data_IF_025795285318
#
_entry.id   IF_025795285318
#
_cell.length_a   1.000
_cell.length_b   1.000
_cell.length_c   1.000
_cell.angle_alpha   90.00
_cell.angle_beta   90.00
_cell.angle_gamma   90.00
#
_symmetry.space_group_name_H-M   'P 1'
#
loop_
_entity.id
_entity.type
_entity.pdbx_description
1 polymer ?
#
# COMPACT_ATOMS: atom_id res chain seq x y z
N UNK A 1 -10.45 13.22 61.25
CA UNK A 1 -10.70 14.30 62.21
C UNK A 1 -9.39 15.44 61.89
N UNK A 2 -9.86 16.34 60.96
CA UNK A 2 -10.47 17.52 61.00
C UNK A 2 -10.22 18.87 62.17
N UNK A 3 -10.01 19.89 61.92
CA UNK A 3 -10.24 21.44 61.32
C UNK A 3 -9.25 21.96 61.62
N UNK A 4 -9.39 23.71 61.07
CA UNK A 4 -9.80 24.37 60.10
C UNK A 4 -8.95 25.63 60.25
N UNK A 5 -9.56 26.27 59.07
CA UNK A 5 -9.80 27.75 59.26
C UNK A 5 -8.80 28.40 57.67
N UNK A 6 -9.18 29.37 56.55
CA UNK A 6 -10.34 29.81 55.96
C UNK A 6 -10.02 31.05 55.74
N UNK A 7 -10.40 31.99 54.12
CA UNK A 7 -10.90 32.93 53.83
C UNK A 7 -9.69 33.00 52.72
N UNK A 8 -10.15 33.69 51.21
CA UNK A 8 -11.47 34.37 51.01
C UNK A 8 -11.11 34.69 49.58
N UNK A 9 -12.17 34.42 48.52
CA UNK A 9 -12.46 34.63 46.89
C UNK A 9 -12.97 36.07 46.89
N UNK A 10 -12.75 37.17 46.44
CA UNK A 10 -13.61 38.13 45.16
C UNK A 10 -13.68 37.77 43.92
N UNK A 11 -14.67 38.08 43.69
CA UNK A 11 -15.44 37.99 42.61
C UNK A 11 -15.59 39.62 42.27
N UNK A 12 -15.69 39.50 40.75
CA UNK A 12 -15.72 40.55 40.00
C UNK A 12 -16.87 40.81 38.55
N UNK A 13 -17.87 41.27 38.74
CA UNK A 13 -18.49 41.58 37.28
C UNK A 13 -19.37 42.57 37.52
N UNK A 14 -20.07 43.48 37.22
CA UNK A 14 -20.25 43.93 35.87
C UNK A 14 -20.42 45.76 35.18
N UNK A 15 -20.36 46.20 34.06
CA UNK A 15 -20.97 47.34 33.43
C UNK A 15 -21.48 47.59 32.29
N UNK A 16 -22.43 48.18 32.28
CA UNK A 16 -23.60 48.21 31.28
C UNK A 16 -24.12 49.81 31.85
N UNK A 17 -23.96 50.69 30.68
CA UNK A 17 -24.57 51.70 30.24
C UNK A 17 -23.74 52.65 29.62
N UNK A 18 -24.58 53.05 28.50
CA UNK A 18 -26.30 53.41 27.94
C UNK A 18 -25.95 54.24 26.40
N UNK A 19 -26.48 54.33 25.26
CA UNK A 19 -27.05 55.01 24.28
C UNK A 19 -26.51 56.39 23.94
N UNK A 20 -26.49 56.29 22.30
CA UNK A 20 -27.89 56.76 21.60
C UNK A 20 -27.26 57.59 20.29
N UNK A 21 -27.85 56.65 19.19
CA UNK A 21 -28.61 57.17 18.22
C UNK A 21 -27.83 58.01 16.84
N UNK A 22 -27.64 57.16 15.76
CA UNK A 22 -27.85 57.86 14.09
C UNK A 22 -27.69 57.01 13.34
N UNK A 23 -29.62 57.68 12.56
CA UNK A 23 -30.12 57.06 11.67
C UNK A 23 -29.66 56.94 10.31
N UNK A 24 -30.90 55.60 9.64
CA UNK A 24 -30.63 55.50 8.00
C UNK A 24 -29.51 55.51 7.22
N UNK A 25 -29.53 54.18 6.77
CA UNK A 25 -29.55 54.07 5.18
C UNK A 25 -29.56 52.08 5.20
N UNK A 26 -30.37 51.96 4.10
CA UNK A 26 -31.21 50.80 3.65
C UNK A 26 -29.92 50.41 3.07
N UNK A 27 -29.49 49.02 3.18
CA UNK A 27 -29.07 48.34 2.24
C UNK A 27 -29.80 47.28 1.44
N UNK A 28 -29.56 47.41 -0.13
CA UNK A 28 -30.53 46.08 -1.00
C UNK A 28 -29.31 46.07 -1.81
N UNK A 29 -28.99 44.94 -1.57
CA UNK A 29 -27.75 44.16 -2.61
C UNK A 29 -28.61 43.95 -4.07
N UNK A 30 -28.51 44.89 -4.99
CA UNK A 30 -28.76 44.62 -6.23
C UNK A 30 -28.20 43.32 -6.79
N UNK A 31 -29.12 42.35 -7.33
CA UNK A 31 -28.38 40.93 -8.10
C UNK A 31 -28.72 41.37 -9.52
N UNK A 32 -27.89 41.66 -10.23
CA UNK A 32 -27.89 42.09 -12.05
C UNK A 32 -26.37 42.01 -12.49
N UNK A 33 -25.45 40.47 -11.83
CA UNK A 33 -24.52 40.16 -13.50
C UNK A 33 -25.19 39.80 -14.56
N UNK A 34 -25.06 40.02 -15.34
CA UNK A 34 -25.88 39.46 -16.76
C UNK A 34 -24.33 38.70 -17.44
N UNK A 35 -24.32 37.39 -17.05
CA UNK A 35 -23.40 36.43 -18.07
C UNK A 35 -23.88 36.45 -18.91
N UNK A 36 -22.67 37.06 -19.86
CA UNK A 36 -23.32 36.81 -21.60
C UNK A 36 -22.32 35.29 -22.09
N UNK A 37 -23.20 34.19 -22.11
CA UNK A 37 -22.88 33.02 -22.67
C UNK A 37 -22.77 32.96 -23.79
N UNK A 38 -21.67 33.47 -24.41
CA UNK A 38 -21.37 32.74 -25.98
C UNK A 38 -22.13 31.44 -26.24
N UNK A 39 -22.67 31.82 -27.52
CA UNK A 39 -22.90 31.11 -28.00
C UNK A 39 -22.14 29.91 -28.86
N UNK A 40 -20.80 30.02 -28.90
CA UNK A 40 -20.17 29.46 -29.26
C UNK A 40 -19.70 28.06 -28.58
N UNK A 41 -20.21 28.11 -27.22
CA UNK A 41 -20.23 27.09 -26.10
C UNK A 41 -21.30 26.04 -26.39
N UNK A 42 -22.43 26.08 -26.72
CA UNK A 42 -23.59 25.45 -26.73
C UNK A 42 -23.65 24.60 -27.90
N UNK A 43 -22.61 25.02 -29.12
CA UNK A 43 -23.36 24.57 -30.14
C UNK A 43 -21.42 23.01 -30.30
N UNK A 44 -20.55 23.43 -29.16
CA UNK A 44 -19.42 22.69 -29.34
C UNK A 44 -19.73 21.87 -28.29
N UNK A 45 -20.91 21.55 -27.17
CA UNK A 45 -21.41 21.20 -26.72
C UNK A 45 -22.38 20.14 -27.31
N UNK A 46 -23.22 20.25 -27.85
CA UNK A 46 -24.26 19.71 -28.83
C UNK A 46 -23.60 18.86 -29.92
N UNK A 47 -22.43 19.31 -30.35
CA UNK A 47 -21.69 18.23 -31.31
C UNK A 47 -21.13 17.03 -29.84
N UNK A 48 -20.27 17.01 -29.26
CA UNK A 48 -19.79 16.44 -28.47
C UNK A 48 -20.96 15.30 -27.54
N UNK A 49 -22.20 15.85 -27.23
CA UNK A 49 -23.09 14.83 -27.05
C UNK A 49 -23.53 14.10 -28.13
N UNK A 50 -23.66 14.89 -29.37
CA UNK A 50 -24.13 13.65 -30.33
C UNK A 50 -23.21 12.79 -30.70
N UNK A 51 -22.07 13.07 -30.72
CA UNK A 51 -20.75 12.17 -30.94
C UNK A 51 -20.17 11.31 -29.96
N UNK A 52 -21.09 11.18 -28.43
CA UNK A 52 -21.21 10.54 -27.35
C UNK A 52 -22.27 9.03 -27.34
N UNK A 53 -23.36 10.00 -27.98
CA UNK A 53 -24.87 8.81 -28.04
C UNK A 53 -24.52 7.97 -29.70
N UNK A 54 -23.42 8.49 -30.93
CA UNK A 54 -23.39 7.74 -31.74
C UNK A 54 -22.33 6.69 -30.80
N UNK A 55 -21.16 6.77 -30.39
CA UNK A 55 -20.77 6.09 -29.69
C UNK A 55 -21.13 5.01 -28.97
N UNK A 56 -22.26 5.42 -27.92
CA UNK A 56 -22.98 4.64 -27.22
C UNK A 56 -23.93 3.47 -28.18
N UNK A 57 -24.59 4.28 -29.26
CA UNK A 57 -25.55 3.14 -30.08
C UNK A 57 -24.55 2.30 -30.89
N UNK A 58 -23.19 2.65 -31.21
CA UNK A 58 -22.36 2.00 -31.95
C UNK A 58 -21.85 0.36 -30.83
N UNK A 59 -21.70 0.81 -29.85
CA UNK A 59 -21.46 -0.30 -28.46
C UNK A 59 -22.87 -0.80 -28.27
N UNK A 60 -23.58 -0.43 -28.20
CA UNK A 60 -24.60 -1.32 -27.99
C UNK A 60 -24.94 -1.98 -29.45
N UNK A 61 -24.85 -1.56 -30.67
CA UNK A 61 -25.03 -2.51 -31.49
C UNK A 61 -24.32 -3.70 -31.44
N UNK A 62 -22.83 -3.31 -31.02
CA UNK A 62 -22.02 -4.52 -31.20
C UNK A 62 -21.93 -5.52 -29.62
N UNK A 63 -22.62 -5.01 -28.73
CA UNK A 63 -22.91 -5.69 -27.51
C UNK A 63 -24.48 -6.71 -28.29
N UNK A 64 -25.30 -5.71 -28.67
CA UNK A 64 -26.48 -6.68 -29.08
C UNK A 64 -26.03 -7.63 -30.06
N UNK A 65 -24.89 -7.94 -30.98
CA UNK A 65 -24.63 -8.44 -31.70
C UNK A 65 -24.06 -10.10 -31.14
N UNK A 66 -23.60 -10.09 -30.03
CA UNK A 66 -22.48 -10.96 -29.23
C UNK A 66 -23.89 -11.76 -28.61
N UNK A 67 -24.93 -11.59 -28.68
CA UNK A 67 -26.17 -12.62 -27.67
C UNK A 67 -27.69 -12.84 -28.11
N UNK A 68 -27.06 -13.74 -29.52
CA UNK A 68 -28.24 -14.59 -29.81
C UNK A 68 -27.66 -15.89 -29.69
N UNK A 69 -28.12 -16.68 -28.85
CA UNK A 69 -28.04 -17.84 -28.55
C UNK A 69 -28.88 -18.12 -27.11
N UNK A 70 -29.94 -18.33 -27.53
CA UNK A 70 -31.00 -19.32 -26.66
C UNK A 70 -31.06 -19.50 -25.09
N UNK A 71 -31.78 -19.15 -24.63
CA UNK A 71 -32.32 -19.36 -22.55
C UNK A 71 -32.89 -20.26 -22.77
N UNK A 72 -32.64 -20.82 -21.47
CA UNK A 72 -33.76 -21.15 -19.99
C UNK A 72 -33.20 -21.24 -19.11
N UNK A 73 -34.21 -21.23 -17.79
CA UNK A 73 -34.36 -21.23 -16.48
C UNK A 73 -33.02 -21.08 -15.57
N UNK A 74 -33.87 -20.38 -14.68
CA UNK A 74 -32.72 -20.31 -13.47
C UNK A 74 -32.47 -21.40 -12.28
N UNK A 75 -31.69 -21.47 -11.61
CA UNK A 75 -31.26 -21.70 -10.20
C UNK A 75 -29.99 -22.41 -10.09
N UNK A 76 -29.42 -21.97 -8.80
CA UNK A 76 -28.41 -22.48 -8.91
C UNK A 76 -26.62 -22.50 -8.85
N UNK A 77 -26.01 -22.18 -8.02
CA UNK A 77 -24.73 -22.52 -7.68
C UNK A 77 -23.52 -22.35 -9.03
N UNK A 78 -22.61 -21.31 -9.25
CA UNK A 78 -21.36 -21.80 -9.73
C UNK A 78 -20.49 -22.43 -9.46
N UNK A 79 -20.03 -23.65 -9.89
CA UNK A 79 -18.95 -24.08 -10.25
C UNK A 79 -18.41 -24.00 -11.13
N UNK A 80 -17.27 -23.96 -11.61
CA UNK A 80 -15.27 -24.25 -12.82
C UNK A 80 -15.43 -23.00 -13.49
N UNK A 81 -14.01 -23.40 -13.33
CA UNK A 81 -13.01 -22.08 -13.83
C UNK A 81 -11.94 -22.86 -13.88
N UNK A 82 -11.28 -23.96 -13.15
CA UNK A 82 -10.19 -24.51 -13.42
C UNK A 82 -9.88 -25.23 -14.35
N UNK A 83 -9.58 -25.12 -15.73
CA UNK A 83 -9.14 -25.78 -16.93
C UNK A 83 -8.16 -24.90 -17.39
N UNK A 84 -6.52 -25.02 -16.68
CA UNK A 84 -5.75 -24.79 -17.71
C UNK A 84 -4.29 -26.40 -17.47
N UNK A 85 -4.94 -26.97 -18.01
CA UNK A 85 -3.79 -28.39 -18.27
C UNK A 85 -2.76 -27.18 -19.16
N UNK A 86 -1.63 -27.20 -18.24
CA UNK A 86 0.08 -27.39 -19.14
C UNK A 86 0.68 -27.08 -18.02
N UNK A 87 0.73 -27.42 -16.80
CA UNK A 87 2.28 -27.31 -16.05
C UNK A 87 2.79 -28.53 -16.02
N UNK A 88 4.35 -28.40 -16.84
CA UNK A 88 5.20 -29.01 -16.87
C UNK A 88 4.96 -29.99 -15.56
N UNK A 89 5.40 -31.09 -15.89
CA UNK A 89 4.87 -32.61 -14.81
C UNK A 89 6.20 -32.71 -13.33
N UNK A 90 6.70 -31.93 -13.60
CA UNK A 90 7.68 -31.63 -12.32
C UNK A 90 6.90 -30.86 -11.03
N UNK A 91 6.15 -29.51 -11.28
CA UNK A 91 5.56 -28.77 -10.22
C UNK A 91 4.30 -29.60 -9.72
N UNK A 92 3.93 -30.35 -10.65
CA UNK A 92 2.82 -31.21 -9.90
C UNK A 92 3.13 -32.02 -8.88
N UNK A 93 3.82 -32.89 -9.06
CA UNK A 93 5.06 -33.98 -8.28
C UNK A 93 5.41 -33.47 -6.77
N UNK A 94 6.32 -32.17 -7.33
CA UNK A 94 6.99 -32.11 -5.74
C UNK A 94 5.52 -31.40 -5.15
N UNK A 95 4.81 -30.68 -5.51
CA UNK A 95 3.67 -30.32 -4.95
C UNK A 95 2.98 -31.22 -4.05
N UNK A 96 2.48 -32.26 -5.10
CA UNK A 96 2.09 -33.46 -4.20
C UNK A 96 2.99 -34.52 -2.84
N UNK A 97 4.02 -34.52 -3.26
CA UNK A 97 5.18 -34.76 -1.86
C UNK A 97 4.89 -33.73 -0.74
N UNK A 98 5.20 -32.71 -1.13
CA UNK A 98 5.24 -31.52 -0.03
C UNK A 98 3.86 -31.46 0.50
N UNK A 99 2.22 -31.76 -0.02
CA UNK A 99 1.79 -32.03 0.44
C UNK A 99 0.72 -33.31 1.33
N UNK A 100 1.46 -33.95 0.97
CA UNK A 100 1.80 -35.49 1.41
C UNK A 100 2.50 -35.36 2.85
N UNK A 101 3.71 -34.85 2.38
CA UNK A 101 4.62 -34.42 3.93
C UNK A 101 4.16 -34.00 5.39
N UNK A 102 3.32 -32.68 4.43
CA UNK A 102 2.80 -31.43 5.60
C UNK A 102 1.69 -31.59 5.68
N UNK A 103 0.52 -32.20 4.97
CA UNK A 103 -0.61 -31.67 5.10
C UNK A 103 -1.29 -30.78 4.59
N UNK A 104 -0.68 -29.60 4.36
CA UNK A 104 -1.07 -28.37 3.89
C UNK A 104 -1.85 -28.07 2.94
N UNK A 105 -2.49 -27.79 2.79
CA UNK A 105 -3.96 -27.23 1.52
C UNK A 105 -3.70 -26.37 0.97
N UNK A 106 -2.87 -26.63 -0.83
CA UNK A 106 -2.26 -25.36 -1.61
C UNK A 106 -3.12 -24.90 -1.67
N UNK A 107 -3.05 -23.22 -1.73
CA UNK A 107 -3.71 -22.18 -2.21
C UNK A 107 -4.91 -21.41 -0.49
N UNK A 108 -5.45 -22.63 0.33
CA UNK A 108 -5.96 -22.11 1.54
C UNK A 108 -4.78 -21.82 2.45
N UNK A 109 -3.96 -22.99 2.80
CA UNK A 109 -2.28 -22.99 3.71
C UNK A 109 -1.16 -21.88 2.82
N UNK A 110 -1.15 -21.99 2.02
CA UNK A 110 0.12 -21.29 1.17
C UNK A 110 -0.11 -20.68 -0.04
N UNK A 111 0.85 -20.11 -0.70
CA UNK A 111 0.38 -19.33 -2.03
C UNK A 111 1.19 -20.77 -2.76
N UNK A 112 0.65 -20.86 -4.18
CA UNK A 112 1.70 -21.89 -5.20
C UNK A 112 2.13 -20.37 -6.22
N UNK A 113 3.07 -21.48 -6.42
CA UNK A 113 4.15 -20.45 -8.19
C UNK A 113 3.08 -19.94 -8.67
N UNK A 114 3.48 -18.75 -9.59
CA UNK A 114 2.87 -18.09 -10.73
C UNK A 114 2.97 -19.80 -11.67
N UNK A 115 1.82 -19.92 -12.72
CA UNK A 115 1.65 -21.29 -13.57
C UNK A 115 2.39 -20.67 -14.74
N UNK A 116 2.53 -19.37 -14.59
CA UNK A 116 3.33 -18.39 -15.85
C UNK A 116 4.82 -18.24 -15.98
N UNK A 117 5.66 -19.09 -16.63
CA UNK A 117 7.00 -19.17 -16.52
C UNK A 117 7.75 -17.88 -16.71
N UNK A 118 6.86 -16.58 -17.12
CA UNK A 118 6.96 -15.98 -17.97
C UNK A 118 6.93 -15.06 -17.02
N UNK A 119 5.60 -15.01 -15.99
CA UNK A 119 5.24 -14.70 -14.87
C UNK A 119 6.75 -14.58 -13.88
N UNK A 120 6.94 -16.11 -13.73
CA UNK A 120 7.81 -16.37 -12.14
C UNK A 120 9.31 -15.54 -12.82
N UNK A 121 9.55 -15.11 -14.09
CA UNK A 121 10.89 -14.83 -14.64
C UNK A 121 11.03 -13.38 -14.26
N UNK A 122 9.87 -12.53 -14.75
CA UNK A 122 9.70 -11.27 -13.99
C UNK A 122 9.47 -11.16 -12.51
N UNK A 123 9.43 -11.89 -12.24
CA UNK A 123 9.37 -11.89 -10.37
C UNK A 123 10.81 -11.89 -10.20
N UNK A 124 11.87 -12.65 -10.44
CA UNK A 124 12.80 -13.21 -10.26
C UNK A 124 13.65 -11.81 -10.29
N UNK A 125 13.68 -11.21 -11.71
CA UNK A 125 14.16 -10.20 -12.45
C UNK A 125 14.08 -8.61 -11.83
N UNK A 126 12.95 -8.79 -11.33
CA UNK A 126 12.79 -8.03 -10.57
C UNK A 126 13.09 -7.43 -8.68
N UNK A 127 13.05 -8.79 -8.55
CA UNK A 127 14.00 -9.07 -6.72
C UNK A 127 15.16 -8.52 -7.37
N UNK A 128 15.84 -9.54 -8.19
CA UNK A 128 17.44 -9.20 -8.53
C UNK A 128 17.34 -7.28 -8.37
N UNK A 129 17.22 -6.92 -9.53
CA UNK A 129 17.12 -5.72 -9.76
C UNK A 129 16.55 -4.29 -8.50
N UNK A 130 16.17 -4.94 -7.45
CA UNK A 130 15.86 -4.27 -6.08
C UNK A 130 17.23 -4.80 -5.22
N UNK A 131 17.76 -5.57 -5.47
CA UNK A 131 18.25 -6.31 -4.36
C UNK A 131 19.63 -5.38 -4.03
N UNK A 132 19.74 -5.27 -2.96
CA UNK A 132 20.27 -3.69 -2.11
C UNK A 132 20.91 -4.64 -0.58
N UNK A 133 21.96 -4.53 -0.08
CA UNK A 133 22.37 -4.88 1.40
C UNK A 133 21.48 -3.23 2.30
N UNK A 134 21.03 -2.25 1.63
CA UNK A 134 20.44 -0.95 2.06
C UNK A 134 19.15 -1.46 2.16
N UNK A 135 18.58 -2.41 1.84
CA UNK A 135 16.71 -2.93 1.85
C UNK A 135 16.60 -4.52 2.15
N UNK A 136 17.76 -5.02 2.94
CA UNK A 136 17.58 -6.73 2.80
C UNK A 136 17.72 -6.70 4.49
N UNK A 137 16.84 -7.91 4.62
CA UNK A 137 17.18 -8.19 6.08
C UNK A 137 17.39 -10.22 5.92
N UNK A 138 18.52 -10.77 6.61
CA UNK A 138 18.76 -11.89 6.63
C UNK A 138 19.89 -11.96 5.74
N UNK A 139 20.18 -13.57 5.51
CA UNK A 139 21.65 -14.15 5.04
C UNK A 139 21.41 -13.84 2.97
N UNK A 140 22.06 -13.29 2.60
CA UNK A 140 22.43 -13.36 1.08
C UNK A 140 21.85 -14.56 0.51
N UNK A 141 22.59 -15.97 1.29
CA UNK A 141 22.68 -17.15 0.66
C UNK A 141 20.82 -17.61 0.88
N UNK A 142 20.26 -17.29 1.60
CA UNK A 142 18.65 -17.93 2.11
C UNK A 142 17.94 -18.19 0.47
N UNK A 143 17.27 -19.28 0.80
CA UNK A 143 16.73 -19.67 -0.51
C UNK A 143 15.85 -19.61 -0.92
N UNK A 144 15.04 -18.02 -0.36
CA UNK A 144 13.67 -17.68 -0.61
C UNK A 144 14.14 -16.19 -0.37
N UNK A 145 13.83 -15.74 -1.28
CA UNK A 145 13.58 -14.09 -0.82
C UNK A 145 12.12 -13.29 -1.10
N UNK A 146 11.81 -12.69 0.09
CA UNK A 146 10.10 -12.56 0.38
C UNK A 146 10.50 -10.73 0.53
N UNK A 147 9.97 -10.59 -0.76
CA UNK A 147 9.90 -8.97 -0.83
C UNK A 147 8.78 -8.34 -0.84
N UNK A 148 8.79 -6.97 0.41
CA UNK A 148 7.54 -6.84 0.84
C UNK A 148 7.53 -5.60 -0.06
N UNK A 149 6.24 -4.87 -0.61
CA UNK A 149 6.17 -3.95 -1.22
C UNK A 149 4.91 -3.22 -0.76
N UNK A 150 5.62 -2.17 -0.27
CA UNK A 150 4.27 -1.57 0.98
C UNK A 150 4.31 -0.06 0.93
N UNK A 151 3.47 0.38 1.82
CA UNK A 151 2.93 1.56 1.84
C UNK A 151 2.78 2.23 3.22
N UNK A 152 3.57 2.97 3.84
CA UNK A 152 3.83 3.57 5.26
C UNK A 152 2.48 4.11 5.87
N UNK A 153 1.80 4.55 4.88
CA UNK A 153 0.21 5.10 5.01
C UNK A 153 -0.77 4.22 5.02
N UNK A 154 -0.55 2.87 4.47
CA UNK A 154 -1.67 1.93 4.96
C UNK A 154 -1.93 0.67 5.69
N UNK A 155 -3.12 0.90 6.00
CA UNK A 155 -3.56 0.52 7.41
C UNK A 155 -2.97 -1.11 7.35
N UNK A 156 -3.74 -1.40 6.40
CA UNK A 156 -3.29 -3.47 6.46
C UNK A 156 -1.73 -3.72 5.98
N UNK A 157 -1.01 -2.69 5.54
CA UNK A 157 0.65 -2.68 5.80
C UNK A 157 0.34 -2.73 7.31
N UNK A 158 0.44 -1.65 8.24
CA UNK A 158 0.75 -1.46 9.88
C UNK A 158 0.33 -2.84 9.77
N UNK A 159 -0.73 -3.40 10.03
CA UNK A 159 -1.28 -4.51 10.41
C UNK A 159 -0.27 -5.84 10.48
N UNK A 160 0.37 -5.98 9.23
CA UNK A 160 0.87 -7.10 8.69
C UNK A 160 2.49 -6.91 9.21
N UNK A 161 3.21 -5.90 9.01
CA UNK A 161 3.97 -5.50 9.82
C UNK A 161 4.43 -5.48 11.61
N UNK A 162 2.85 -5.17 12.12
CA UNK A 162 2.95 -5.49 13.86
C UNK A 162 2.96 -7.22 13.56
N UNK A 163 2.14 -7.76 13.18
CA UNK A 163 1.53 -9.38 13.47
C UNK A 163 2.28 -10.11 12.84
N UNK A 164 2.44 -9.74 12.22
CA UNK A 164 3.13 -11.17 10.70
C UNK A 164 4.88 -11.06 10.56
N UNK A 165 5.46 -9.46 10.83
CA UNK A 165 6.65 -9.70 10.01
C UNK A 165 8.02 -9.69 11.32
N UNK A 166 7.26 -9.80 12.43
CA UNK A 166 8.16 -10.31 13.56
C UNK A 166 8.72 -11.97 13.69
N UNK A 167 7.79 -12.89 13.59
CA UNK A 167 7.80 -14.09 13.08
C UNK A 167 8.98 -14.58 11.66
N UNK A 168 8.54 -13.75 10.45
CA UNK A 168 9.13 -13.58 9.65
C UNK A 168 10.95 -12.95 9.72
N UNK A 169 11.08 -12.39 10.08
CA UNK A 169 12.56 -12.14 10.80
C UNK A 169 13.27 -12.75 11.75
N UNK A 170 12.59 -13.86 12.79
CA UNK A 170 13.34 -15.02 13.09
C UNK A 170 12.86 -16.18 12.02
N UNK A 171 12.48 -15.93 10.49
CA UNK A 171 13.50 -16.64 9.85
C UNK A 171 14.35 -16.49 9.21
N UNK A 172 14.21 -14.87 9.13
CA UNK A 172 15.82 -14.42 8.20
C UNK A 172 17.16 -14.41 9.22
N UNK A 173 17.47 -14.74 10.66
CA UNK A 173 17.86 -14.47 11.48
C UNK A 173 18.10 -16.10 11.37
N UNK A 174 17.88 -16.90 11.27
CA UNK A 174 17.82 -18.73 10.81
C UNK A 174 17.98 -18.80 9.57
N UNK A 175 17.47 -17.96 8.58
CA UNK A 175 18.52 -18.25 7.59
C UNK A 175 17.49 -18.94 6.18
N UNK A 176 16.22 -19.27 6.75
CA UNK A 176 15.28 -19.71 5.80
C UNK A 176 14.82 -18.70 4.36
N UNK A 177 14.74 -17.60 4.85
CA UNK A 177 14.17 -16.34 3.78
C UNK A 177 15.72 -15.14 3.96
N UNK A 178 15.53 -14.70 2.73
CA UNK A 178 15.89 -13.02 3.06
C UNK A 178 14.76 -11.60 2.79
N UNK A 179 14.67 -11.20 3.57
CA UNK A 179 13.24 -10.20 3.82
C UNK A 179 14.15 -9.48 2.68
N UNK A 180 13.47 -8.60 1.68
CA UNK A 180 13.35 -7.12 1.02
C UNK A 180 12.48 -6.20 0.68
N UNK A 181 12.95 -4.87 1.25
CA UNK A 181 11.90 -3.81 1.28
C UNK A 181 11.91 -3.39 0.40
N UNK A 182 10.37 -2.72 -0.65
CA UNK A 182 10.41 -2.12 -1.37
C UNK A 182 9.12 -1.19 -1.17
N UNK A 183 9.46 0.34 -1.05
CA UNK A 183 8.10 1.66 -1.34
C UNK A 183 7.19 1.64 -2.42
N UNK A 184 6.08 1.31 -2.53
CA UNK A 184 4.98 1.66 -3.22
C UNK A 184 4.22 2.02 -2.83
N UNK A 185 4.39 3.82 -2.92
CA UNK A 185 3.79 4.84 -2.56
C UNK A 185 2.27 5.46 -3.73
N UNK A 186 1.76 4.87 -2.31
CA UNK A 186 -0.31 5.01 -3.06
C UNK A 186 -0.85 6.19 -2.55
N UNK A 187 -0.26 6.34 -0.97
CA UNK A 187 -0.87 7.17 -0.18
C UNK A 187 -0.31 8.91 -0.11
N UNK A 188 0.58 9.26 -1.20
CA UNK A 188 0.92 10.70 -1.16
C UNK A 188 0.65 11.57 -1.02
N UNK A 189 -0.36 11.85 -1.50
CA UNK A 189 -1.37 13.27 -1.86
C UNK A 189 -2.34 13.45 -0.65
N UNK A 190 -2.80 11.80 0.09
CA UNK A 190 -3.94 12.42 0.97
C UNK A 190 -2.52 12.12 2.04
N UNK A 191 -1.86 11.45 2.94
CA UNK A 191 -1.27 11.07 3.76
C UNK A 191 -0.38 11.40 4.32
N UNK A 192 0.72 11.94 2.87
CA UNK A 192 2.11 12.63 2.65
C UNK A 192 2.84 11.24 2.45
N UNK A 193 2.70 9.68 2.81
CA UNK A 193 3.88 8.82 3.07
C UNK A 193 4.84 8.60 1.79
N UNK A 194 4.76 9.56 1.02
CA UNK A 194 6.19 9.58 0.33
C UNK A 194 7.66 10.38 1.19
N UNK A 195 7.00 11.00 2.39
CA UNK A 195 7.95 11.27 2.90
C UNK A 195 8.50 10.15 4.01
N UNK A 196 7.68 9.58 4.84
CA UNK A 196 8.02 8.35 5.41
C UNK A 196 8.87 7.04 4.19
N UNK A 197 8.63 7.07 2.99
CA UNK A 197 9.45 6.43 2.05
C UNK A 197 10.83 6.79 1.85
N UNK A 198 11.00 8.60 1.83
CA UNK A 198 12.01 9.06 1.89
C UNK A 198 13.11 8.72 2.84
N UNK A 199 12.45 8.94 4.25
CA UNK A 199 12.84 8.36 5.81
C UNK A 199 13.47 7.10 5.52
N UNK A 200 13.00 5.91 5.12
CA UNK A 200 13.19 4.62 5.01
C UNK A 200 14.14 4.39 3.91
N UNK A 201 14.34 5.77 2.56
CA UNK A 201 15.63 5.36 2.35
C UNK A 201 16.72 6.39 2.77
N UNK A 202 16.32 7.00 3.03
CA UNK A 202 17.79 8.13 3.77
C UNK A 202 18.10 7.17 5.46
N UNK A 203 17.33 6.73 6.02
CA UNK A 203 17.80 5.76 7.07
C UNK A 203 18.77 4.50 6.35
N UNK A 204 18.12 3.95 5.11
CA UNK A 204 18.82 2.50 4.62
C UNK A 204 20.10 2.40 4.02
N UNK A 205 20.52 3.93 3.38
CA UNK A 205 21.79 4.71 3.63
C UNK A 205 23.00 5.00 4.87
N UNK A 206 22.12 4.77 5.54
CA UNK A 206 23.21 4.67 6.94
C UNK A 206 22.89 3.05 7.91
N UNK A 207 22.22 2.49 6.82
CA UNK A 207 22.14 1.01 7.29
C UNK A 207 20.87 0.66 8.50
N UNK A 208 19.85 2.21 8.64
CA UNK A 208 19.30 1.54 9.57
C UNK A 208 18.16 2.02 8.91
N UNK A 209 17.20 0.70 7.63
CA UNK A 209 16.29 0.74 7.29
C UNK A 209 15.09 0.28 7.91
N UNK A 210 15.78 -0.95 8.19
CA UNK A 210 14.69 -1.89 9.25
C UNK A 210 13.85 -1.63 10.56
N UNK A 211 15.20 -1.23 11.64
CA UNK A 211 14.95 0.01 12.46
C UNK A 211 13.60 1.20 11.97
N UNK A 212 14.19 1.57 10.73
CA UNK A 212 13.28 2.64 10.54
C UNK A 212 11.51 2.64 10.38
N UNK A 213 12.10 1.18 9.69
CA UNK A 213 10.33 0.40 9.01
C UNK A 213 9.72 -0.06 10.91
N UNK A 214 10.30 -0.63 11.38
CA UNK A 214 9.96 -0.82 12.43
C UNK A 214 9.70 0.59 13.88
N UNK A 215 10.38 1.58 13.51
CA UNK A 215 9.97 2.77 14.08
C UNK A 215 8.79 3.74 13.58
N UNK A 216 8.60 3.23 12.38
CA UNK A 216 7.40 4.15 11.36
C UNK A 216 6.10 2.91 11.69
N UNK A 217 5.96 1.91 11.86
CA UNK A 217 5.04 0.90 12.03
C UNK A 217 4.80 0.72 13.58
N UNK A 218 5.79 0.73 14.34
CA UNK A 218 5.36 1.11 15.55
C UNK A 218 4.78 2.03 16.03
N UNK A 219 4.72 3.38 15.44
CA UNK A 219 4.10 4.32 15.73
C UNK A 219 2.70 4.72 15.24
N UNK A 220 2.22 3.90 13.98
CA UNK A 220 1.43 3.97 13.36
C UNK A 220 0.09 3.10 14.28
N UNK A 221 -1.01 3.99 14.26
CA UNK A 221 -2.51 3.35 15.35
C UNK A 221 -3.07 2.27 13.92
N UNK A 222 -3.33 0.92 14.50
CA UNK A 222 -3.80 0.26 14.03
C UNK A 222 -5.07 0.65 13.35
N UNK A 223 -5.54 0.18 11.51
CA UNK A 223 -6.57 1.18 11.27
C UNK A 223 -7.47 1.82 10.76
N UNK A 224 -6.11 3.14 10.58
CA UNK A 224 -6.04 4.36 10.24
C UNK A 224 -5.08 5.10 9.60
N UNK A 225 -5.22 5.78 8.49
CA UNK A 225 -3.75 5.99 7.53
C UNK A 225 -3.23 7.07 8.46
N UNK A 226 -1.99 6.39 8.44
CA UNK A 226 -0.59 7.63 9.28
C UNK A 226 -0.66 8.37 8.00
N UNK A 227 -0.11 9.94 8.79
CA UNK A 227 0.07 10.89 8.31
C UNK A 227 1.37 11.39 8.94
N UNK A 228 2.25 11.77 7.65
CA UNK A 228 4.34 12.26 8.06
C UNK A 228 3.79 13.49 7.53
N UNK A 229 5.54 14.12 8.38
CA UNK A 229 5.60 15.74 8.43
C UNK A 229 7.04 15.23 8.57
N UNK A 230 8.04 15.79 8.09
CA UNK A 230 9.48 15.75 7.86
C UNK A 230 9.78 15.93 9.34
N UNK A 231 9.33 16.41 10.37
CA UNK A 231 9.86 16.52 11.64
C UNK A 231 9.07 15.05 12.16
N UNK A 232 8.22 14.50 11.97
CA UNK A 232 8.09 12.81 12.37
C UNK A 232 8.73 12.51 11.64
N UNK A 233 9.30 12.12 10.50
CA UNK A 233 10.12 11.33 10.28
C UNK A 233 10.90 11.28 10.58
N UNK A 234 11.40 12.44 11.09
CA UNK A 234 13.23 12.93 11.33
C UNK A 234 13.08 12.04 12.78
N UNK A 235 11.84 12.04 13.60
CA UNK A 235 12.11 11.47 15.61
C UNK A 235 11.93 9.88 14.91
N UNK A 236 10.90 9.67 13.70
CA UNK A 236 11.15 7.86 13.57
C UNK A 236 12.82 7.58 13.54
N UNK A 237 13.32 8.42 12.75
CA UNK A 237 14.83 8.07 12.55
C UNK A 237 15.95 7.83 13.76
N UNK A 238 15.41 9.35 14.50
CA UNK A 238 16.38 9.27 15.67
C UNK A 238 15.69 8.02 16.75
N UNK A 239 14.45 7.40 16.56
CA UNK A 239 14.08 5.98 17.56
C UNK A 239 14.55 5.03 16.81
N UNK A 240 14.74 4.70 15.57
CA UNK A 240 15.60 4.04 14.65
C UNK A 240 17.04 3.68 15.08
N UNK A 241 17.52 4.92 15.69
CA UNK A 241 19.19 4.66 16.19
C UNK A 241 19.77 5.24 14.62
N UNK A 242 19.40 6.01 13.64
CA UNK A 242 19.79 6.59 12.40
C UNK A 242 21.35 7.44 13.10
N UNK A 243 22.44 7.22 12.73
CA UNK A 243 24.19 7.90 13.47
C UNK A 243 24.10 9.01 12.76
N UNK A 244 23.45 9.59 11.59
CA UNK A 244 24.20 11.41 11.18
C UNK A 244 22.30 11.77 10.89
N UNK A 245 21.81 12.61 11.86
CA UNK A 245 20.76 12.73 11.83
C UNK A 245 20.55 14.21 10.88
N UNK A 246 21.76 14.87 10.58
CA UNK A 246 21.81 16.24 9.58
C UNK A 246 21.73 15.48 8.59
N UNK A 247 22.71 14.50 7.95
CA UNK A 247 22.61 13.50 7.07
C UNK A 247 21.57 13.23 6.41
N UNK A 248 20.53 12.63 7.57
CA UNK A 248 19.53 12.05 6.75
C UNK A 248 18.47 12.85 6.11
N UNK A 249 18.29 14.14 7.16
CA UNK A 249 17.32 15.39 6.53
C UNK A 249 17.96 16.14 5.64
N UNK A 250 19.06 15.96 4.62
CA UNK A 250 19.47 16.51 3.66
C UNK A 250 19.19 15.00 2.69
N UNK A 251 19.49 13.97 2.95
CA UNK A 251 18.92 12.71 2.07
C UNK A 251 17.51 12.55 2.28
N UNK A 252 16.61 12.76 2.89
CA UNK A 252 15.28 12.85 3.20
C UNK A 252 14.54 13.96 1.75
N UNK A 253 14.99 14.80 1.34
CA UNK A 253 15.22 15.86 0.50
C UNK A 253 15.62 15.88 -0.77
N UNK A 254 16.58 15.04 -0.54
CA UNK A 254 17.71 15.21 -2.36
C UNK A 254 16.66 14.44 -3.49
N UNK A 255 17.02 14.89 -4.27
CA UNK A 255 16.53 14.43 -5.98
C UNK A 255 17.08 12.79 -6.15
N UNK A 256 18.23 12.24 -5.24
CA UNK A 256 18.65 10.98 -5.53
C UNK A 256 17.67 10.33 -4.82
N UNK A 257 17.06 10.30 -3.53
CA UNK A 257 16.05 9.63 -2.49
C UNK A 257 14.60 9.70 -3.56
N UNK A 258 14.32 10.80 -4.17
CA UNK A 258 12.64 11.13 -4.87
C UNK A 258 13.02 9.85 -6.27
N UNK A 259 14.38 10.02 -6.73
CA UNK A 259 14.27 9.41 -7.82
C UNK A 259 14.43 7.85 -7.15
N UNK A 260 14.79 7.40 -6.53
CA UNK A 260 14.91 5.57 -5.75
C UNK A 260 13.43 5.45 -5.84
N UNK A 261 12.76 6.06 -4.54
CA UNK A 261 11.17 5.83 -4.07
C UNK A 261 10.46 5.85 -5.58
N UNK A 262 10.32 6.60 -6.71
CA UNK A 262 9.90 6.34 -7.94
C UNK A 262 10.12 5.32 -9.07
N UNK A 263 11.02 4.84 -8.58
CA UNK A 263 11.52 3.72 -9.35
C UNK A 263 11.37 2.71 -8.69
N UNK A 264 11.15 2.56 -7.36
CA UNK A 264 10.88 0.90 -6.49
C UNK A 264 9.26 0.85 -6.92
N UNK A 265 8.59 2.36 -7.06
CA UNK A 265 7.20 2.19 -6.71
C UNK A 265 6.79 1.97 -8.40
N UNK A 266 7.56 2.80 -9.73
CA UNK A 266 7.54 1.90 -11.05
C UNK A 266 8.01 0.77 -11.62
N UNK A 267 8.86 -0.65 -10.19
CA UNK A 267 8.93 -1.86 -10.31
C UNK A 267 7.78 -2.43 -10.17
N UNK A 268 7.25 -1.61 -9.14
CA UNK A 268 5.95 -3.10 -8.66
C UNK A 268 4.93 -2.84 -9.31
N UNK A 269 4.69 -1.33 -10.27
CA UNK A 269 3.86 -1.14 -10.95
C UNK A 269 3.76 -1.56 -12.61
N UNK A 270 4.89 -1.41 -13.02
CA UNK A 270 5.17 -2.73 -14.28
C UNK A 270 4.97 -4.02 -13.61
N UNK A 271 5.04 -4.76 -12.81
CA UNK A 271 4.02 -6.16 -12.51
C UNK A 271 2.84 -6.00 -12.65
N UNK A 272 2.05 -5.07 -12.51
CA UNK A 272 0.58 -4.84 -12.56
C UNK A 272 0.29 -4.53 -10.98
N UNK A 273 1.44 -4.49 -10.17
CA UNK A 273 1.46 -4.40 -8.60
C UNK A 273 0.48 -3.01 -8.59
N UNK A 274 -0.63 -2.99 -7.98
CA UNK A 274 -1.28 -1.23 -7.89
C UNK A 274 -1.62 -1.19 -6.37
N UNK A 275 -1.60 -2.44 -5.17
CA UNK A 275 -2.36 -2.56 -3.76
C UNK A 275 -1.53 -2.81 -3.06
N UNK A 276 -1.56 -1.90 -1.85
CA UNK A 276 -0.51 -2.56 -0.65
C UNK A 276 -1.48 -2.97 0.36
N UNK A 277 -0.68 -4.25 1.22
CA UNK A 277 0.84 -4.85 1.21
C UNK A 277 0.95 -5.99 0.08
N UNK A 278 1.97 -6.03 -0.65
CA UNK A 278 1.98 -7.02 -1.94
C UNK A 278 3.17 -7.68 -1.39
N UNK A 279 3.07 -8.77 -1.66
CA UNK A 279 4.48 -10.14 -1.55
C UNK A 279 4.53 -10.48 -2.52
N UNK A 280 6.08 -10.64 -2.89
CA UNK A 280 7.00 -12.21 -3.86
C UNK A 280 7.33 -12.82 -2.99
N UNK A 281 7.42 -13.79 -3.22
CA UNK A 281 7.81 -15.32 -1.71
C UNK A 281 8.79 -15.87 -3.15
N UNK A 282 9.92 -16.04 -2.95
CA UNK A 282 10.13 -16.54 -4.80
C UNK A 282 9.14 -16.67 -5.66
N UNK A 283 8.84 -17.64 -6.32
CA UNK A 283 7.88 -17.73 -6.98
C UNK A 283 6.43 -17.40 -6.76
N UNK A 284 5.94 -17.32 -6.07
CA UNK A 284 4.62 -17.17 -5.02
C UNK A 284 4.42 -15.71 -5.56
N UNK A 285 3.31 -14.96 -5.57
CA UNK A 285 2.91 -14.09 -4.22
C UNK A 285 1.55 -14.00 -4.02
N UNK A 286 1.58 -12.93 -2.73
CA UNK A 286 0.49 -13.09 -1.76
C UNK A 286 -0.10 -11.64 -1.77
N UNK A 287 -1.14 -11.55 -1.84
CA UNK A 287 -2.22 -9.70 -2.07
C UNK A 287 -2.54 -9.66 -0.66
N UNK A 288 -2.38 -8.52 -0.34
CA UNK A 288 -2.51 -8.44 1.11
C UNK A 288 -2.49 -8.71 2.63
N UNK A 289 -2.24 -8.80 3.84
CA UNK A 289 -2.46 -8.72 5.08
C UNK A 289 -2.58 -10.33 5.57
N UNK A 290 -2.23 -11.65 4.55
CA UNK A 290 -2.97 -12.73 5.59
C UNK A 290 -2.03 -12.98 7.10
N UNK A 291 -2.91 -14.20 7.51
CA UNK A 291 -2.09 -14.52 9.10
C UNK A 291 -0.83 -14.52 8.56
N UNK A 292 -0.18 -14.51 9.68
CA UNK A 292 1.56 -15.19 9.47
C UNK A 292 1.70 -16.30 9.38
N UNK A 293 1.02 -17.61 9.67
CA UNK A 293 1.67 -19.30 8.97
C UNK A 293 1.47 -19.18 7.46
N UNK A 294 0.68 -18.50 7.27
CA UNK A 294 -0.02 -18.45 5.38
C UNK A 294 1.70 -18.14 4.61
N UNK A 295 2.38 -17.31 5.32
CA UNK A 295 3.69 -16.60 4.65
C UNK A 295 4.76 -17.32 4.99
N UNK A 296 4.47 -18.06 6.41
CA UNK A 296 5.55 -18.92 6.99
C UNK A 296 5.52 -20.42 6.08
N UNK A 297 4.63 -21.13 5.99
CA UNK A 297 3.96 -22.06 4.88
C UNK A 297 4.61 -21.78 3.67
N UNK A 298 4.11 -20.80 3.20
CA UNK A 298 4.43 -19.87 1.36
C UNK A 298 6.30 -20.20 1.51
N UNK A 299 6.74 -19.84 2.70
CA UNK A 299 8.26 -19.60 2.92
C UNK A 299 8.58 -20.80 2.71
N UNK A 300 8.07 -22.26 3.52
CA UNK A 300 8.67 -23.66 3.72
C UNK A 300 8.50 -23.75 2.15
N UNK A 301 7.33 -23.68 1.79
CA UNK A 301 6.93 -24.54 0.55
C UNK A 301 8.00 -23.88 -0.68
N UNK A 302 8.70 -23.07 -0.79
CA UNK A 302 9.27 -22.20 -1.78
C UNK A 302 10.82 -22.78 -1.32
N UNK A 303 10.94 -22.76 -0.02
CA UNK A 303 12.72 -23.79 0.20
C UNK A 303 12.24 -25.03 -0.41
N UNK A 304 11.33 -25.61 -0.15
CA UNK A 304 11.50 -27.30 -0.68
C UNK A 304 11.94 -27.07 -2.29
N UNK A 305 11.33 -26.51 -3.46
CA UNK A 305 11.14 -26.38 -4.55
C UNK A 305 12.39 -26.35 -4.71
N UNK A 306 13.07 -24.76 -4.09
CA UNK A 306 14.50 -24.96 -4.09
C UNK A 306 15.66 -26.10 -3.79
N UNK A 307 15.23 -26.96 -3.12
CA UNK A 307 15.96 -27.97 -2.49
C UNK A 307 15.88 -29.22 -3.28
N UNK A 308 14.72 -29.47 -3.93
CA UNK A 308 14.08 -30.81 -4.24
C UNK A 308 14.30 -30.35 -6.08
#
# INVERSE_FOLDING_TARGET
MAKKKNNSRDEMAPHEMGAANGTDASFTPDVTGTATRSAANVATMRALATLIVLVLLVIAFFLGRASVGNGADHAGAGKTGATSSDAKTGGSKQLAAFVAETGLAPGQDFALPLSEENGRKALKQTQKDLDAPTRTLGKDSAPVTLTVMSDFSCPMCTRWEQQTLPALEELAAAGDVKLQWVNLVIFAEQYRSDIAAHGAIAAGKQGKLWEFVHAAYGAAGEGNHAEYTKESVTEMAKAAGVPDIEKFKTDLTSDETEKQMQDESRSARRLGINGTPFFIVGDSVISGAYPTEYFANTIKYQKYLATH
#
